data_IF_764820892337
#
_entry.id   IF_764820892337
#
_cell.length_a   1.000
_cell.length_b   1.000
_cell.length_c   1.000
_cell.angle_alpha   90.00
_cell.angle_beta   90.00
_cell.angle_gamma   90.00
#
_symmetry.space_group_name_H-M   'P 1'
#
loop_
_entity.id
_entity.type
_entity.pdbx_description
1 polymer ?
#
# COMPACT_ATOMS: atom_id res chain seq x y z
N UNK A 1 -18.56 -6.34 -21.46
CA UNK A 1 -19.60 -7.43 -21.41
C UNK A 1 -20.84 -8.11 -22.36
N UNK A 2 -21.06 -8.90 -23.00
CA UNK A 2 -22.10 -9.47 -24.03
C UNK A 2 -23.20 -8.24 -23.22
N UNK A 3 -24.14 -7.77 -24.30
CA UNK A 3 -25.30 -7.33 -23.94
C UNK A 3 -26.24 -8.35 -23.73
N UNK A 4 -26.91 -8.60 -22.91
CA UNK A 4 -28.05 -9.35 -21.95
C UNK A 4 -29.43 -9.44 -23.16
N UNK A 5 -29.84 -9.92 -24.04
CA UNK A 5 -30.72 -10.15 -25.14
C UNK A 5 -32.36 -9.88 -24.01
N UNK A 6 -32.27 -10.93 -23.35
CA UNK A 6 -33.08 -11.37 -22.58
C UNK A 6 -32.84 -11.56 -21.20
N UNK A 7 -33.86 -11.44 -20.11
CA UNK A 7 -33.98 -11.44 -18.67
C UNK A 7 -33.61 -12.76 -18.35
N UNK A 8 -33.34 -12.52 -17.64
CA UNK A 8 -32.44 -14.04 -16.84
C UNK A 8 -33.60 -15.22 -16.20
N UNK A 9 -34.40 -14.03 -15.55
CA UNK A 9 -35.46 -14.14 -14.29
C UNK A 9 -36.76 -14.83 -15.16
N UNK A 10 -37.25 -13.57 -16.28
CA UNK A 10 -38.34 -14.00 -16.34
C UNK A 10 -38.78 -14.15 -18.16
N UNK A 11 -37.14 -14.57 -18.97
CA UNK A 11 -36.88 -14.42 -20.10
C UNK A 11 -37.50 -13.57 -21.15
N UNK A 12 -37.92 -12.49 -20.75
CA UNK A 12 -38.59 -11.26 -21.33
C UNK A 12 -37.55 -11.02 -22.51
N UNK A 13 -37.71 -10.11 -23.84
CA UNK A 13 -36.86 -9.83 -24.17
C UNK A 13 -36.22 -8.20 -23.84
N UNK A 14 -35.12 -8.17 -23.52
CA UNK A 14 -34.98 -6.76 -22.75
C UNK A 14 -34.51 -5.61 -23.97
N UNK A 15 -35.25 -4.16 -23.76
CA UNK A 15 -35.29 -3.57 -24.73
C UNK A 15 -33.84 -2.60 -24.81
N UNK A 16 -33.63 -2.24 -26.18
CA UNK A 16 -32.49 -1.97 -26.55
C UNK A 16 -32.21 -0.41 -25.86
N UNK A 17 -32.93 0.26 -25.03
CA UNK A 17 -32.36 1.23 -24.30
C UNK A 17 -32.48 0.77 -22.70
N UNK A 18 -32.68 -0.35 -22.37
CA UNK A 18 -32.49 -0.28 -21.25
C UNK A 18 -31.31 0.60 -20.58
N UNK A 19 -31.64 1.44 -19.55
CA UNK A 19 -30.82 2.52 -19.03
C UNK A 19 -30.65 1.53 -17.57
N UNK A 20 -28.82 2.02 -17.17
CA UNK A 20 -28.71 1.82 -16.60
C UNK A 20 -28.65 2.35 -15.06
N UNK A 21 -29.44 2.05 -14.11
CA UNK A 21 -29.74 2.55 -13.12
C UNK A 21 -29.15 2.76 -12.08
N UNK A 22 -28.84 4.00 -12.56
CA UNK A 22 -27.88 5.43 -11.73
C UNK A 22 -27.89 5.25 -10.26
N UNK A 23 -29.18 5.45 -10.10
CA UNK A 23 -29.86 5.60 -8.41
C UNK A 23 -29.24 4.34 -8.02
N UNK A 24 -29.96 2.95 -8.35
CA UNK A 24 -29.63 2.20 -7.76
C UNK A 24 -27.89 1.74 -7.35
N UNK A 25 -27.00 2.31 -8.13
CA UNK A 25 -25.85 2.25 -8.24
C UNK A 25 -25.39 3.26 -7.21
N UNK A 26 -25.71 4.35 -6.96
CA UNK A 26 -25.61 5.30 -5.73
C UNK A 26 -25.98 4.56 -4.29
N UNK A 27 -27.38 4.19 -4.26
CA UNK A 27 -27.36 3.58 -2.97
C UNK A 27 -26.47 2.64 -2.91
N UNK A 28 -25.96 1.49 -3.81
CA UNK A 28 -25.08 0.40 -3.75
C UNK A 28 -24.17 1.14 -2.89
N UNK A 29 -23.64 2.17 -3.52
CA UNK A 29 -22.03 2.71 -2.29
C UNK A 29 -22.19 3.34 -1.88
N UNK A 30 -23.51 3.64 -1.27
CA UNK A 30 -23.45 3.87 -0.04
C UNK A 30 -23.83 3.35 1.08
N UNK A 31 -24.04 2.21 0.79
CA UNK A 31 -24.47 1.15 1.75
C UNK A 31 -23.21 0.77 2.15
N UNK A 32 -23.09 0.54 3.87
CA UNK A 32 -21.56 0.35 4.45
C UNK A 32 -21.47 -1.15 4.37
N UNK A 33 -20.04 -1.72 4.02
CA UNK A 33 -19.80 -2.60 4.09
C UNK A 33 -18.62 -3.39 4.99
N UNK A 34 -17.94 -4.51 5.46
CA UNK A 34 -17.24 -4.88 6.05
C UNK A 34 -15.62 -4.60 5.40
N UNK A 35 -14.64 -4.05 6.17
CA UNK A 35 -13.45 -4.10 5.51
C UNK A 35 -12.77 -5.30 5.17
N UNK A 36 -12.26 -5.06 4.45
CA UNK A 36 -11.99 -6.60 3.76
C UNK A 36 -10.20 -6.76 3.63
N UNK A 37 -9.83 -5.90 4.35
CA UNK A 37 -7.84 -5.75 4.33
C UNK A 37 -7.57 -7.05 5.87
N UNK A 38 -8.65 -7.39 6.06
CA UNK A 38 -8.19 -8.38 7.58
C UNK A 38 -9.37 -8.60 7.85
N UNK A 39 -9.88 -9.79 8.07
CA UNK A 39 -11.00 -10.27 9.47
C UNK A 39 -11.04 -9.93 10.45
N UNK A 40 -10.26 -9.46 10.89
CA UNK A 40 -9.88 -8.99 12.51
C UNK A 40 -10.45 -7.32 12.44
N UNK A 41 -10.82 -6.78 11.37
CA UNK A 41 -10.97 -5.64 11.08
C UNK A 41 -12.91 -5.48 11.27
N UNK A 42 -12.72 -4.30 12.49
CA UNK A 42 -14.34 -4.24 12.51
C UNK A 42 -14.85 -2.87 11.97
N UNK A 43 -14.24 -2.44 11.03
CA UNK A 43 -14.82 -1.02 10.43
C UNK A 43 -15.76 -1.42 9.48
N UNK A 44 -16.62 -0.68 9.46
CA UNK A 44 -17.85 -0.54 8.34
C UNK A 44 -18.04 0.72 7.56
N UNK A 45 -17.79 0.78 6.33
CA UNK A 45 -18.16 1.93 5.41
C UNK A 45 -18.26 1.63 4.51
N UNK A 46 -19.03 3.17 3.66
CA UNK A 46 -19.42 3.23 2.36
C UNK A 46 -18.33 2.91 1.53
N UNK A 47 -18.58 2.33 0.29
CA UNK A 47 -17.72 1.97 -0.89
C UNK A 47 -16.34 2.77 -1.06
N UNK A 48 -17.27 3.81 -1.45
CA UNK A 48 -15.96 5.38 -1.11
C UNK A 48 -14.87 5.31 0.04
N UNK A 49 -15.67 5.43 0.83
CA UNK A 49 -14.51 5.50 1.63
C UNK A 49 -13.88 4.39 2.09
N UNK A 50 -14.72 2.77 1.97
CA UNK A 50 -13.86 1.81 2.57
C UNK A 50 -12.76 1.25 1.83
N UNK A 51 -12.46 2.41 0.52
CA UNK A 51 -11.51 1.79 -0.59
C UNK A 51 -10.11 2.52 0.33
N UNK A 52 -10.54 3.40 0.55
CA UNK A 52 -9.33 4.66 1.53
C UNK A 52 -9.05 3.94 2.74
N UNK A 53 -9.77 3.67 3.06
CA UNK A 53 -9.64 2.62 4.22
C UNK A 53 -8.68 1.67 4.59
N UNK A 54 -9.22 1.24 3.64
CA UNK A 54 -8.36 -0.47 3.04
C UNK A 54 -6.67 0.00 2.45
N UNK A 55 -6.43 1.35 2.32
CA UNK A 55 -5.11 1.86 1.86
C UNK A 55 -4.64 1.99 3.07
N UNK A 56 -4.95 1.92 4.32
CA UNK A 56 -4.25 2.82 5.31
C UNK A 56 -4.82 1.73 7.01
N UNK A 57 -5.59 0.57 6.47
CA UNK A 57 -5.84 0.08 7.96
C UNK A 57 -4.79 -0.59 8.29
N UNK A 58 -4.87 -0.59 9.79
CA UNK A 58 -3.62 -0.79 10.48
C UNK A 58 -3.47 -2.75 10.42
N UNK A 59 -4.54 -3.04 10.03
CA UNK A 59 -4.55 -4.39 9.87
C UNK A 59 -3.88 -5.19 8.15
N UNK A 60 -3.84 -4.24 7.33
CA UNK A 60 -3.77 -4.61 6.18
C UNK A 60 -2.11 -5.61 5.74
N UNK A 61 -1.98 -6.00 4.97
CA UNK A 61 -0.87 -7.18 4.92
C UNK A 61 -0.02 -6.20 4.10
N UNK A 62 1.14 -6.19 4.23
CA UNK A 62 2.23 -5.10 3.63
C UNK A 62 3.00 -5.87 3.70
N UNK A 63 4.33 -5.40 2.82
CA UNK A 63 5.93 -6.63 2.56
C UNK A 63 6.98 -5.10 2.55
N UNK A 64 7.84 -6.52 3.43
CA UNK A 64 9.04 -5.66 3.79
C UNK A 64 9.99 -5.29 2.18
N UNK A 65 10.32 -3.75 2.21
CA UNK A 65 10.72 -3.53 0.61
C UNK A 65 12.38 -3.40 1.02
N UNK A 66 12.90 -4.11 2.30
CA UNK A 66 14.21 -4.40 2.08
C UNK A 66 15.30 -5.05 1.39
N UNK A 67 15.99 -4.95 0.59
CA UNK A 67 16.75 -5.80 -0.48
C UNK A 67 16.83 -7.19 0.19
N UNK A 68 16.32 -8.60 -0.77
CA UNK A 68 16.74 -9.49 -0.37
C UNK A 68 15.45 -10.28 1.26
N UNK A 69 14.59 -9.15 1.13
CA UNK A 69 13.54 -9.44 2.79
C UNK A 69 12.51 -9.72 1.79
N UNK A 70 11.98 -11.03 2.12
CA UNK A 70 10.57 -11.48 1.23
C UNK A 70 9.30 -12.03 2.50
N UNK A 71 9.56 -11.04 3.73
CA UNK A 71 8.41 -11.25 4.44
C UNK A 71 7.50 -10.03 4.35
N UNK A 72 6.18 -10.98 4.66
CA UNK A 72 5.03 -10.59 4.72
C UNK A 72 4.20 -10.43 5.82
N UNK A 73 3.30 -9.36 6.40
CA UNK A 73 2.70 -9.61 7.72
C UNK A 73 2.05 -8.25 7.84
N UNK A 74 0.94 -8.12 8.56
CA UNK A 74 0.10 -7.03 9.05
C UNK A 74 1.09 -6.08 9.16
N UNK A 75 0.69 -4.38 8.68
CA UNK A 75 1.54 -3.21 8.79
C UNK A 75 2.07 -2.72 10.50
N UNK A 76 1.28 -3.03 11.16
CA UNK A 76 1.39 -2.74 12.80
C UNK A 76 3.15 -3.88 13.40
N UNK A 77 3.02 -5.06 12.74
CA UNK A 77 4.33 -5.81 12.40
C UNK A 77 5.63 -5.40 12.01
N UNK A 78 5.28 -4.32 11.21
CA UNK A 78 6.60 -4.26 10.00
C UNK A 78 7.51 -3.28 10.94
N UNK A 79 7.46 -2.57 11.86
CA UNK A 79 8.22 -1.68 12.30
C UNK A 79 9.15 -3.07 13.61
N UNK A 80 8.54 -3.83 14.07
CA UNK A 80 9.14 -5.20 15.28
C UNK A 80 9.72 -5.63 13.46
N UNK A 81 9.48 -6.34 12.73
CA UNK A 81 10.00 -6.83 11.81
C UNK A 81 11.68 -6.38 10.99
N UNK A 82 11.16 -5.38 10.96
CA UNK A 82 12.42 -4.42 10.67
C UNK A 82 13.53 -4.23 11.93
N UNK A 83 13.43 -4.07 13.00
CA UNK A 83 14.09 -3.91 14.24
C UNK A 83 14.32 -5.32 14.80
N UNK A 84 14.27 -6.28 14.90
CA UNK A 84 14.47 -7.92 14.62
C UNK A 84 15.24 -8.26 13.97
N UNK A 85 15.09 -8.24 12.45
CA UNK A 85 15.67 -8.71 11.09
C UNK A 85 16.29 -7.93 10.01
N UNK A 86 16.71 -6.45 10.80
CA UNK A 86 17.20 -5.87 9.87
C UNK A 86 17.81 -4.65 10.45
N UNK A 87 17.99 -4.98 11.84
CA UNK A 87 18.73 -4.02 12.79
C UNK A 87 19.90 -2.45 12.14
N UNK A 88 20.35 -3.08 11.25
CA UNK A 88 21.56 -2.20 10.25
C UNK A 88 20.82 -0.89 9.52
N UNK A 89 19.53 -1.95 8.83
CA UNK A 89 18.39 -0.75 8.45
C UNK A 89 17.96 -0.26 8.78
N UNK A 90 17.45 0.10 10.22
CA UNK A 90 16.56 0.72 10.77
C UNK A 90 17.53 1.49 11.74
N UNK A 91 17.53 2.94 11.65
CA UNK A 91 18.78 3.72 12.16
C UNK A 91 17.22 4.40 13.30
N UNK A 92 17.16 3.78 14.03
CA UNK A 92 16.41 3.68 15.78
C UNK A 92 17.37 4.71 16.64
N UNK A 93 16.77 5.56 17.28
CA UNK A 93 17.19 6.13 18.48
C UNK A 93 17.17 7.82 18.03
N UNK A 94 15.73 8.46 17.33
CA UNK A 94 16.12 9.79 17.53
C UNK A 94 17.07 10.67 16.63
N UNK A 95 17.89 10.20 16.12
CA UNK A 95 18.96 10.53 15.02
C UNK A 95 18.61 10.56 13.75
N UNK A 96 18.48 11.82 13.85
CA UNK A 96 18.04 12.74 12.30
C UNK A 96 18.79 12.33 10.84
N UNK A 97 20.48 11.37 11.40
CA UNK A 97 21.28 11.26 10.57
C UNK A 97 21.37 10.05 10.30
N UNK A 98 21.04 9.95 8.83
CA UNK A 98 21.23 8.14 8.05
C UNK A 98 22.71 8.05 7.74
N UNK A 99 23.65 6.81 8.26
CA UNK A 99 24.91 6.84 7.49
C UNK A 99 25.14 6.00 6.49
N UNK A 100 25.47 5.85 5.56
CA UNK A 100 25.84 5.10 4.68
C UNK A 100 27.15 4.61 4.44
N UNK A 101 27.33 3.15 5.70
CA UNK A 101 28.68 2.48 5.50
C UNK A 101 29.76 2.56 4.65
N UNK A 102 28.95 2.37 3.20
CA UNK A 102 29.66 1.49 2.39
C UNK A 102 29.74 2.44 0.96
N UNK A 103 29.25 3.45 0.93
CA UNK A 103 28.81 4.63 0.11
C UNK A 103 30.40 4.81 -0.81
N UNK A 104 30.32 4.55 -2.29
CA UNK A 104 31.42 5.33 -2.87
C UNK A 104 30.27 5.75 -4.04
N UNK A 105 30.70 7.51 -4.57
CA UNK A 105 30.32 7.80 -5.60
C UNK A 105 30.72 6.94 -7.11
N UNK A 106 31.67 6.41 -7.03
CA UNK A 106 32.70 5.93 -8.01
C UNK A 106 31.43 4.75 -8.13
N UNK A 107 30.84 3.90 -7.38
CA UNK A 107 30.34 2.21 -7.39
C UNK A 107 28.66 2.59 -7.83
N UNK A 108 28.46 1.88 -8.14
CA UNK A 108 26.67 1.74 -8.31
C UNK A 108 26.22 0.89 -6.78
N UNK A 109 25.44 2.03 -6.04
CA UNK A 109 24.73 1.64 -5.04
C UNK A 109 23.21 1.37 -4.98
N UNK A 110 22.93 0.73 -4.11
CA UNK A 110 21.43 0.47 -4.12
C UNK A 110 20.45 0.18 -2.35
N UNK A 111 20.16 1.27 -1.60
CA UNK A 111 19.46 0.58 -0.58
C UNK A 111 18.44 1.05 -0.13
N UNK A 112 17.72 0.12 0.58
CA UNK A 112 16.48 0.70 1.00
C UNK A 112 16.12 0.77 2.55
N UNK A 113 15.75 1.47 3.27
CA UNK A 113 15.82 1.61 4.66
C UNK A 113 14.49 1.85 5.38
N UNK A 114 13.83 1.54 7.02
CA UNK A 114 12.99 2.10 7.22
C UNK A 114 13.25 2.85 7.50
N UNK A 115 12.55 4.26 8.16
CA UNK A 115 12.32 5.64 8.68
C UNK A 115 11.52 5.88 9.47
N UNK A 116 11.38 6.01 10.84
CA UNK A 116 9.90 6.14 12.18
C UNK A 116 10.49 8.15 11.92
N UNK A 117 9.55 9.13 11.96
CA UNK A 117 9.64 10.27 12.08
C UNK A 117 8.40 11.09 12.56
N UNK A 118 8.16 11.40 13.67
CA UNK A 118 6.58 12.19 13.85
C UNK A 118 5.41 11.01 13.68
N UNK A 119 5.80 10.16 14.09
CA UNK A 119 5.09 8.70 14.52
C UNK A 119 4.64 7.57 13.12
N UNK A 120 5.42 8.50 12.15
CA UNK A 120 5.50 8.10 10.70
C UNK A 120 6.17 7.05 10.02
N UNK A 121 6.29 6.26 9.41
CA UNK A 121 6.79 5.22 8.35
C UNK A 121 7.19 5.23 7.52
N UNK A 122 8.58 5.60 6.43
CA UNK A 122 8.88 5.68 5.67
C UNK A 122 9.44 4.90 4.72
N UNK A 123 9.75 4.30 4.47
CA UNK A 123 10.95 3.62 2.92
C UNK A 123 11.44 5.14 2.24
N UNK A 124 12.63 4.86 3.02
CA UNK A 124 13.83 5.54 2.06
C UNK A 124 14.55 4.89 1.23
N UNK A 125 14.68 4.82 0.03
CA UNK A 125 15.15 4.33 -1.02
C UNK A 125 16.38 5.55 -1.74
N UNK A 126 17.74 4.53 -1.40
CA UNK A 126 18.98 5.54 -2.12
C UNK A 126 19.59 4.67 -3.23
N UNK A 127 19.90 5.30 -4.24
CA UNK A 127 20.48 4.84 -5.36
C UNK A 127 22.08 6.09 -6.27
N UNK A 128 22.49 5.24 -6.00
CA UNK A 128 23.80 5.82 -7.02
C UNK A 128 23.98 5.16 -8.20
N UNK A 129 23.92 5.78 -9.23
CA UNK A 129 23.85 5.25 -10.76
C UNK A 129 25.38 6.48 -11.22
N UNK A 130 26.66 5.90 -11.21
CA UNK A 130 27.86 6.49 -11.54
C UNK A 130 27.74 6.73 -13.21
N UNK A 131 27.49 5.81 -14.37
CA UNK A 131 27.71 5.85 -15.44
C UNK A 131 26.31 7.19 -15.75
N UNK A 132 25.23 7.55 -15.24
CA UNK A 132 24.71 8.62 -15.65
C UNK A 132 25.42 10.02 -15.12
N UNK A 133 26.12 9.83 -13.37
CA UNK A 133 26.39 10.78 -12.62
C UNK A 133 25.34 11.06 -11.67
N UNK A 134 24.46 10.48 -11.48
CA UNK A 134 22.82 10.54 -10.85
C UNK A 134 22.63 9.70 -9.51
N UNK A 135 23.07 10.78 -8.56
CA UNK A 135 22.91 10.40 -6.86
C UNK A 135 21.12 10.95 -6.65
N UNK A 136 20.26 9.85 -6.19
CA UNK A 136 19.01 9.99 -5.49
C UNK A 136 18.40 9.62 -4.50
N UNK A 137 17.97 10.30 -3.64
CA UNK A 137 17.09 9.50 -2.43
C UNK A 137 15.69 9.80 -2.53
N UNK A 138 14.37 8.94 -2.41
CA UNK A 138 13.40 8.71 -2.44
C UNK A 138 12.58 8.70 -1.09
N UNK A 139 12.21 9.29 -0.44
CA UNK A 139 11.20 9.13 0.68
C UNK A 139 9.77 8.75 0.04
N UNK A 140 8.95 7.63 1.11
CA UNK A 140 7.72 7.23 0.09
C UNK A 140 6.74 6.90 1.94
N UNK A 141 5.87 7.71 2.09
CA UNK A 141 5.31 7.44 3.15
C UNK A 141 4.45 6.27 2.93
N UNK A 142 4.47 5.63 4.41
CA UNK A 142 3.49 4.51 4.32
C UNK A 142 2.15 4.49 5.48
N UNK A 143 1.10 4.94 4.64
CA UNK A 143 0.04 5.46 4.68
C UNK A 143 -0.85 4.46 6.01
#
# INVERSE_FOLDING_TARGET
GQALKECFICRTEMARNVKYPILLDNILQEMPRKCKASEHCKVFMPGPKLKEHMKICPLRCISCKIVSCSWKGIYETLLEHVDTDHKDFFPCNGNTTVIFADFSVDQPYYSVKLISSLDCLFWMYTKNDPTKGKYKVVFTYIP
#
